data_IF_396279193748
#
_entry.id   IF_396279193748
#
_cell.length_a   1.000
_cell.length_b   1.000
_cell.length_c   1.000
_cell.angle_alpha   90.00
_cell.angle_beta   90.00
_cell.angle_gamma   90.00
#
_symmetry.space_group_name_H-M   'P 1'
#
loop_
_entity.id
_entity.type
_entity.pdbx_description
1 polymer ?
#
# COMPACT_ATOMS: atom_id res chain seq x y z
N UNK A 1 -24.89 -36.84 8.11
CA UNK A 1 -23.50 -36.39 7.88
C UNK A 1 -22.89 -35.26 6.69
N UNK A 2 -22.85 -33.83 7.53
CA UNK A 2 -22.51 -32.57 6.28
C UNK A 2 -21.09 -32.68 6.12
N UNK A 3 -20.27 -32.85 4.76
CA UNK A 3 -18.85 -32.24 4.97
C UNK A 3 -19.08 -30.91 4.83
N UNK A 4 -18.61 -30.36 5.88
CA UNK A 4 -18.23 -29.24 5.73
C UNK A 4 -16.95 -28.37 4.83
N UNK A 5 -17.14 -28.30 4.00
CA UNK A 5 -16.03 -27.65 2.76
C UNK A 5 -15.25 -26.33 3.78
N UNK A 6 -13.90 -27.00 4.28
CA UNK A 6 -13.30 -25.95 4.34
C UNK A 6 -13.22 -25.10 3.33
N UNK A 7 -13.92 -23.97 3.04
CA UNK A 7 -13.80 -23.08 1.93
C UNK A 7 -12.28 -22.27 2.68
N UNK A 8 -11.32 -22.61 2.25
CA UNK A 8 -10.00 -21.80 2.43
C UNK A 8 -10.54 -19.72 2.01
N UNK A 9 -10.29 -18.89 3.46
CA UNK A 9 -10.86 -17.74 3.37
C UNK A 9 -9.90 -17.22 2.08
N UNK A 10 -10.91 -16.19 1.69
CA UNK A 10 -10.24 -16.33 0.28
C UNK A 10 -10.24 -14.41 0.63
N UNK A 11 -8.78 -14.34 0.80
CA UNK A 11 -8.57 -12.60 0.85
C UNK A 11 -8.45 -12.30 -0.29
N UNK A 12 -8.84 -10.73 -0.70
CA UNK A 12 -8.31 -10.32 -1.71
C UNK A 12 -8.79 -10.87 -2.65
N UNK A 13 -8.99 -10.24 -4.36
CA UNK A 13 -9.11 -10.68 -5.74
C UNK A 13 -7.59 -11.49 -5.83
N UNK A 14 -7.39 -12.87 -6.56
CA UNK A 14 -6.32 -13.43 -7.15
C UNK A 14 -5.86 -12.81 -8.49
N UNK A 15 -4.76 -12.75 -8.02
CA UNK A 15 -3.40 -12.23 -9.61
C UNK A 15 -2.36 -12.71 -9.30
N UNK A 16 -2.06 -12.34 -10.74
CA UNK A 16 -0.66 -12.31 -10.85
C UNK A 16 0.86 -11.05 -11.01
N UNK A 17 -0.37 -9.90 -10.97
CA UNK A 17 0.38 -8.35 -10.76
C UNK A 17 1.05 -8.26 -9.42
N UNK A 18 2.01 -7.90 -9.39
CA UNK A 18 3.03 -7.33 -8.48
C UNK A 18 2.97 -5.83 -7.97
N UNK A 19 3.01 -5.13 -6.68
CA UNK A 19 3.00 -4.12 -6.58
C UNK A 19 3.22 -2.96 -7.53
N UNK A 20 4.12 -2.52 -8.80
CA UNK A 20 4.35 -1.80 -9.24
C UNK A 20 3.76 -1.64 -10.64
N UNK A 21 3.34 -2.88 -11.04
CA UNK A 21 2.73 -2.76 -12.38
C UNK A 21 1.24 -2.43 -11.92
N UNK A 22 0.65 -2.89 -10.69
CA UNK A 22 -0.59 -2.25 -10.32
C UNK A 22 -0.74 -0.81 -10.43
N UNK A 23 0.04 -0.55 -9.38
CA UNK A 23 0.65 0.81 -8.80
C UNK A 23 0.22 1.79 -9.65
N UNK A 24 0.99 1.25 -11.11
CA UNK A 24 1.16 1.86 -12.26
C UNK A 24 -0.33 2.19 -12.89
N UNK A 25 -0.68 1.22 -13.21
CA UNK A 25 -1.78 0.95 -13.65
C UNK A 25 -3.27 1.77 -13.00
N UNK A 26 -3.42 1.88 -11.68
CA UNK A 26 -4.38 2.56 -10.71
C UNK A 26 -4.32 4.20 -10.89
N UNK A 27 -2.89 4.35 -10.48
CA UNK A 27 -2.86 5.62 -10.44
C UNK A 27 -2.37 6.34 -11.62
N UNK A 28 -2.17 5.99 -12.94
CA UNK A 28 -1.37 6.44 -13.83
C UNK A 28 0.28 7.13 -13.49
N UNK A 29 0.44 7.25 -12.55
CA UNK A 29 2.09 7.09 -12.40
C UNK A 29 3.16 6.18 -13.35
N UNK A 30 3.55 6.81 -14.01
CA UNK A 30 4.41 6.49 -14.95
C UNK A 30 5.87 6.59 -14.29
N UNK A 31 6.35 5.62 -13.25
CA UNK A 31 7.93 5.28 -12.86
C UNK A 31 7.85 4.29 -13.19
N UNK A 32 9.18 3.52 -12.88
CA UNK A 32 9.62 2.48 -12.97
C UNK A 32 10.91 1.93 -12.11
N UNK A 33 11.26 0.97 -12.13
CA UNK A 33 12.26 0.55 -11.05
C UNK A 33 11.60 0.00 -10.08
N UNK A 34 12.01 -0.93 -8.63
CA UNK A 34 11.59 -1.09 -7.68
C UNK A 34 10.68 -0.58 -6.81
N UNK A 35 9.81 -0.69 -6.02
CA UNK A 35 8.84 -0.06 -5.60
C UNK A 35 9.56 1.01 -4.65
N UNK A 36 10.62 1.11 -4.00
CA UNK A 36 11.26 2.10 -2.99
C UNK A 36 11.64 2.69 -3.82
N UNK A 37 12.23 2.59 -5.33
CA UNK A 37 13.03 3.56 -6.12
C UNK A 37 12.10 4.45 -6.49
N UNK A 38 11.25 4.36 -6.37
CA UNK A 38 10.00 5.49 -6.90
C UNK A 38 10.03 6.66 -6.06
N UNK A 39 10.61 6.98 -5.23
CA UNK A 39 10.47 7.81 -3.96
C UNK A 39 11.33 8.98 -4.59
N UNK A 40 12.65 8.32 -5.14
CA UNK A 40 13.95 9.42 -5.85
C UNK A 40 13.14 9.71 -7.03
N UNK A 41 12.71 8.70 -8.03
CA UNK A 41 12.37 8.99 -9.23
C UNK A 41 11.59 10.11 -9.36
N UNK A 42 10.27 9.80 -8.69
CA UNK A 42 9.17 10.58 -8.94
C UNK A 42 10.08 12.30 -8.81
N UNK A 43 11.00 12.40 -8.34
CA UNK A 43 12.09 13.85 -7.88
C UNK A 43 11.32 14.58 -9.12
N UNK A 44 11.32 15.64 -9.55
CA UNK A 44 11.21 16.68 -10.68
C UNK A 44 10.09 15.87 -12.05
N UNK A 45 9.70 15.13 -11.57
CA UNK A 45 8.49 14.09 -12.76
C UNK A 45 7.55 14.46 -11.96
N UNK A 46 6.94 14.35 -10.67
CA UNK A 46 5.54 13.97 -9.86
C UNK A 46 5.84 14.89 -8.86
N UNK A 47 4.49 15.65 -8.10
CA UNK A 47 4.63 15.91 -6.59
C UNK A 47 5.10 14.78 -5.95
N UNK A 48 5.68 15.25 -4.76
CA UNK A 48 5.68 14.34 -3.52
C UNK A 48 6.11 14.75 -2.51
N UNK A 49 5.34 13.75 -1.53
CA UNK A 49 4.93 15.06 -0.06
C UNK A 49 3.85 14.32 1.05
N UNK A 50 4.31 14.22 2.49
CA UNK A 50 3.53 13.63 3.57
C UNK A 50 1.77 14.07 3.62
N UNK A 51 1.48 14.71 2.58
CA UNK A 51 -0.29 14.60 2.51
C UNK A 51 -0.97 13.91 1.74
N UNK A 52 -1.97 12.68 2.51
CA UNK A 52 -2.53 11.98 1.60
C UNK A 52 -3.02 12.79 0.37
N UNK A 53 -3.56 11.99 -0.84
CA UNK A 53 -4.96 12.28 -1.64
C UNK A 53 -5.55 10.78 -2.44
N UNK A 54 -6.79 11.34 -2.31
CA UNK A 54 -7.13 9.91 -3.28
C UNK A 54 -6.21 9.96 -4.68
N UNK A 55 -5.73 8.70 -5.14
CA UNK A 55 -5.22 8.38 -6.69
C UNK A 55 -3.57 8.20 -6.00
N UNK A 56 -2.95 9.41 -4.91
CA UNK A 56 -1.80 9.27 -4.59
C UNK A 56 -0.93 7.79 -4.32
N UNK A 57 0.32 7.63 -4.81
CA UNK A 57 0.69 6.50 -4.30
C UNK A 57 1.70 6.46 -2.98
N UNK A 58 1.11 5.69 -1.82
CA UNK A 58 2.05 5.83 -0.51
C UNK A 58 3.60 4.51 -1.32
N UNK A 59 4.69 4.98 -0.52
CA UNK A 59 5.72 4.74 -0.89
C UNK A 59 6.71 3.89 0.51
N UNK A 60 6.39 2.71 0.18
CA UNK A 60 6.96 2.04 1.18
C UNK A 60 9.05 1.62 1.35
N UNK A 61 9.27 2.16 2.17
CA UNK A 61 10.78 2.35 2.40
C UNK A 61 11.34 0.19 2.95
N UNK A 62 12.37 -0.09 2.02
CA UNK A 62 12.57 -1.52 2.55
C UNK A 62 12.92 -1.44 4.20
N UNK A 63 12.48 -2.64 4.47
CA UNK A 63 11.96 -3.24 5.69
C UNK A 63 12.23 -4.60 6.22
N UNK A 64 12.83 -4.98 6.83
CA UNK A 64 12.68 -6.82 7.04
C UNK A 64 13.05 -7.64 5.57
N UNK A 65 12.05 -8.34 5.54
CA UNK A 65 11.92 -9.06 4.27
C UNK A 65 11.45 -8.00 2.84
N UNK A 66 10.89 -7.46 2.89
CA UNK A 66 10.40 -6.82 2.03
C UNK A 66 11.59 -5.91 1.61
N UNK A 67 12.15 -6.64 0.62
CA UNK A 67 13.66 -5.75 0.08
C UNK A 67 13.25 -4.91 -1.10
N UNK A 68 12.10 -4.77 -1.69
CA UNK A 68 11.99 -4.50 -2.93
C UNK A 68 10.79 -2.89 -2.28
N UNK A 69 10.78 -2.76 -1.38
CA UNK A 69 9.81 -1.95 -0.90
C UNK A 69 8.42 -1.93 -1.51
N UNK A 70 7.18 -1.24 -1.00
CA UNK A 70 5.55 -1.60 -1.22
C UNK A 70 5.16 -0.38 -1.91
N UNK A 71 4.20 -0.08 -2.82
CA UNK A 71 2.82 0.61 -3.13
C UNK A 71 1.85 0.17 -3.01
N UNK A 72 1.05 1.22 -2.41
CA UNK A 72 -0.22 1.45 -2.08
C UNK A 72 -0.37 2.36 -2.83
N UNK A 73 -1.71 2.26 -3.50
CA UNK A 73 -2.76 3.91 -3.79
C UNK A 73 -3.87 3.89 -3.07
N UNK A 74 -3.79 5.09 -2.33
CA UNK A 74 -4.94 5.91 -1.36
C UNK A 74 -6.35 5.70 -2.55
N UNK A 75 -7.25 5.10 -1.87
CA UNK A 75 -8.69 5.32 -2.49
C UNK A 75 -9.54 6.42 -1.74
N UNK A 76 -9.23 6.34 -0.51
CA UNK A 76 -9.78 7.35 0.01
C UNK A 76 -8.91 8.16 1.22
N UNK A 77 -9.29 9.31 1.54
CA UNK A 77 -8.65 9.49 3.03
C UNK A 77 -9.36 9.75 4.11
N UNK A 78 -9.40 9.38 5.45
CA UNK A 78 -10.76 9.37 6.28
C UNK A 78 -10.40 10.25 7.08
N UNK A 79 -8.85 10.67 7.51
CA UNK A 79 -8.64 11.69 8.53
C UNK A 79 -7.23 11.73 8.05
N UNK A 80 -6.67 12.61 8.79
CA UNK A 80 -5.06 13.39 9.10
C UNK A 80 -3.98 12.23 9.41
N UNK A 81 -4.30 10.66 9.87
CA UNK A 81 -4.05 9.56 10.47
C UNK A 81 -4.44 8.46 9.21
N UNK A 82 -5.41 8.17 8.71
CA UNK A 82 -5.79 7.34 7.80
C UNK A 82 -6.55 7.77 6.67
N UNK A 83 -6.06 6.17 5.64
CA UNK A 83 -6.43 6.22 4.38
C UNK A 83 -6.74 4.67 3.90
N UNK A 84 -7.69 4.56 3.20
CA UNK A 84 -8.12 3.43 2.42
C UNK A 84 -7.01 3.30 1.35
N UNK A 85 -6.79 2.21 1.21
CA UNK A 85 -5.82 1.92 -0.05
C UNK A 85 -5.94 0.95 -0.89
N UNK A 86 -5.50 0.91 -2.05
CA UNK A 86 -5.76 -0.29 -2.63
C UNK A 86 -4.74 -0.78 -3.51
N UNK A 87 -3.92 -2.02 -3.25
CA UNK A 87 -2.82 -2.25 -3.15
C UNK A 87 -2.47 -4.10 -4.37
N UNK A 88 -1.96 -4.39 -4.77
CA UNK A 88 -1.52 -5.89 -5.20
C UNK A 88 0.20 -6.34 -4.32
N UNK A 89 0.04 -7.72 -4.42
CA UNK A 89 1.11 -8.40 -3.47
C UNK A 89 1.63 -8.32 -2.29
N UNK A 90 0.40 -7.66 -1.21
CA UNK A 90 0.82 -7.31 0.46
C UNK A 90 0.82 -8.76 0.60
N UNK A 91 -1.00 -9.15 0.58
CA UNK A 91 -1.39 -10.75 0.54
C UNK A 91 -0.47 -11.41 -0.57
N UNK A 92 0.45 -12.01 -0.77
CA UNK A 92 0.77 -13.08 -1.91
C UNK A 92 -0.35 -13.13 -2.82
N UNK A 93 -0.17 -13.04 -4.49
CA UNK A 93 -0.94 -13.26 -5.14
C UNK A 93 -2.18 -12.69 -5.01
N UNK A 94 -2.53 -11.71 -4.43
CA UNK A 94 -3.91 -10.69 -3.88
C UNK A 94 -4.08 -9.69 -4.39
N UNK A 95 -4.78 -9.13 -5.22
CA UNK A 95 -5.23 -7.81 -4.71
C UNK A 95 -6.34 -7.52 -3.81
N UNK A 96 -5.57 -6.66 -2.54
CA UNK A 96 -6.34 -6.07 -1.49
C UNK A 96 -7.43 -4.68 -1.94
N UNK A 97 -8.85 -4.59 -1.95
CA UNK A 97 -9.42 -2.73 -1.95
C UNK A 97 -9.48 -2.30 -0.48
N UNK A 98 -9.51 -1.18 -0.56
CA UNK A 98 -10.24 -0.43 0.47
C UNK A 98 -9.49 -0.59 2.03
N UNK A 99 -8.15 -1.17 2.34
CA UNK A 99 -7.34 -1.58 3.25
C UNK A 99 -7.50 -0.61 3.83
N UNK A 100 -7.70 -0.46 5.52
CA UNK A 100 -7.13 0.86 6.22
C UNK A 100 -5.68 0.54 6.40
N UNK A 101 -5.20 1.79 6.18
CA UNK A 101 -3.78 2.58 6.35
C UNK A 101 -3.97 3.11 7.61
N UNK A 102 -3.13 3.08 8.97
CA UNK A 102 -2.81 4.24 9.97
C UNK A 102 -1.04 4.52 9.74
N UNK A 103 -1.29 6.16 9.87
CA UNK A 103 -0.42 6.75 10.54
C UNK A 103 0.01 6.67 12.03
N UNK A 104 1.48 5.98 12.74
CA UNK A 104 1.70 5.80 13.86
C UNK A 104 3.28 6.68 13.94
N UNK A 105 3.27 7.44 13.30
CA UNK A 105 4.56 8.62 13.16
C UNK A 105 3.99 9.56 14.50
N UNK A 106 4.97 9.84 15.07
CA UNK A 106 5.03 10.52 16.13
C UNK A 106 5.19 12.01 15.41
N UNK A 107 5.19 12.50 14.75
CA UNK A 107 4.79 13.52 13.51
C UNK A 107 4.02 13.95 13.20
N UNK A 108 2.41 12.97 12.58
CA UNK A 108 1.80 12.82 11.94
C UNK A 108 2.31 13.40 10.38
N UNK A 109 3.45 12.71 9.82
CA UNK A 109 3.88 12.74 8.76
C UNK A 109 4.14 11.65 8.06
N UNK A 110 3.14 10.70 8.13
CA UNK A 110 3.70 9.41 7.60
C UNK A 110 4.47 8.39 6.97
N UNK A 111 5.73 8.94 8.49
CA UNK A 111 6.82 8.51 7.49
C UNK A 111 7.03 6.85 8.55
N UNK A 112 6.05 6.57 8.91
CA UNK A 112 5.64 5.61 9.82
C UNK A 112 3.92 4.89 9.98
N UNK A 113 3.61 3.84 9.29
CA UNK A 113 2.26 3.20 9.20
C UNK A 113 2.16 1.96 10.01
N UNK A 114 0.80 1.58 9.82
CA UNK A 114 0.60 -0.25 10.30
C UNK A 114 -0.74 -0.22 9.20
N UNK A 115 -0.72 -1.22 8.77
CA UNK A 115 -1.88 -1.61 7.56
C UNK A 115 -2.01 -2.59 8.18
N UNK A 116 -3.99 -3.05 7.76
CA UNK A 116 -4.84 -3.69 7.85
C UNK A 116 -4.45 -4.94 7.45
N UNK A 117 -4.70 -5.85 8.08
CA UNK A 117 -3.89 -7.31 8.06
C UNK A 117 -5.12 -8.10 7.91
N UNK A 118 -5.60 -8.91 6.71
CA UNK A 118 -7.26 -9.25 6.58
C UNK A 118 -7.65 -10.90 6.75
N UNK A 119 -6.19 -11.70 7.32
CA UNK A 119 -6.39 -13.17 7.96
C UNK A 119 -6.32 -12.73 9.15
N UNK A 120 -6.27 -12.23 9.81
CA UNK A 120 -6.57 -11.74 11.73
C UNK A 120 -7.38 -10.61 12.00
N UNK A 121 -8.62 -9.58 10.47
CA UNK A 121 -9.12 -9.00 10.67
C UNK A 121 -8.75 -7.71 12.02
N UNK A 122 -7.59 -7.18 11.97
CA UNK A 122 -6.83 -6.35 12.38
C UNK A 122 -5.87 -5.42 11.73
N UNK A 123 -5.37 -4.08 12.68
CA UNK A 123 -4.26 -4.06 11.95
C UNK A 123 -3.26 -4.57 12.13
N UNK A 124 -2.39 -5.00 11.47
CA UNK A 124 -0.74 -5.34 11.65
C UNK A 124 -0.45 -5.38 12.65
N UNK A 125 0.59 -5.85 13.31
CA UNK A 125 1.38 -5.55 14.62
C UNK A 125 2.99 -4.47 14.19
N UNK A 126 3.35 -4.97 12.69
CA UNK A 126 4.52 -4.51 12.08
C UNK A 126 4.27 -2.80 11.94
N UNK A 127 5.13 -1.91 11.88
CA UNK A 127 5.37 -0.51 11.88
C UNK A 127 6.23 -0.78 10.85
N UNK A 128 5.68 -0.46 9.52
CA UNK A 128 6.34 -0.30 8.37
C UNK A 128 6.70 1.47 7.67
N UNK A 129 7.99 1.79 7.65
CA UNK A 129 8.46 2.88 7.23
C UNK A 129 8.14 3.04 5.76
N UNK A 130 7.73 4.47 5.82
CA UNK A 130 7.01 5.07 4.42
C UNK A 130 7.85 6.23 4.27
N UNK A 131 8.30 6.52 3.07
CA UNK A 131 8.80 8.07 2.37
C UNK A 131 7.60 8.83 2.26
N UNK A 132 6.53 8.50 2.02
CA UNK A 132 5.25 9.64 1.70
C UNK A 132 4.51 8.98 0.56
N UNK A 133 3.62 10.25 -0.03
CA UNK A 133 2.94 9.84 -1.07
C UNK A 133 3.16 10.32 -2.55
N UNK A 134 3.30 10.06 -3.82
CA UNK A 134 3.55 10.83 -4.56
C UNK A 134 2.43 10.81 -5.28
N UNK A 135 1.81 11.76 -5.44
CA UNK A 135 0.52 12.21 -6.18
C UNK A 135 0.64 12.00 -7.88
N UNK A 136 -0.65 11.99 -8.60
CA UNK A 136 -0.77 11.74 -10.19
C UNK A 136 -0.38 12.93 -10.57
N UNK A 137 -0.36 13.39 -11.98
CA UNK A 137 -0.50 14.89 -12.71
C UNK A 137 -1.86 14.97 -12.59
#
# INVERSE_FOLDING_TARGET
>A
MALAACAGQRYGTATDLTCVPYARQVSGIELSGNAWEWWREAAGRYPRGHRPAPGAVLVFRRHGDMTDGHLAVVTQVESRREVLVTQSNWLPYRIEHDQPVIDVSAENNWTAVRVWYEPVHAMGAHVYPTDGFILPR
#
